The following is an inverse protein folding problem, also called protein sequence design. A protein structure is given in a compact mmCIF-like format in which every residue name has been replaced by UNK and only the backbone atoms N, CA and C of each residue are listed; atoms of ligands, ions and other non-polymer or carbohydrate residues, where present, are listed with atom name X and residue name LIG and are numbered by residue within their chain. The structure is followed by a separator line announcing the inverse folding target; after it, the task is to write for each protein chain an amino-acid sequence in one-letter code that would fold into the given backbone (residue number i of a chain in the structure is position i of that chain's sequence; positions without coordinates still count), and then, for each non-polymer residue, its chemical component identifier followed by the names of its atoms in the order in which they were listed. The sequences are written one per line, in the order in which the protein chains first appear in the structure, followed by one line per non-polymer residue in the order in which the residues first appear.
data_IF_407855184095
#
_entry.id   IF_407855184095
#
_cell.length_a   1.000
_cell.length_b   1.000
_cell.length_c   1.000
_cell.angle_alpha   90.00
_cell.angle_beta   90.00
_cell.angle_gamma   90.00
#
_symmetry.space_group_name_H-M   'P 1'
#
loop_
_entity.id
_entity.type
_entity.pdbx_description
1 polymer ?
#
# COMPACT_ATOMS: atom_id res chain seq x y z
N UNK A 1 -17.21 2.46 16.86
CA UNK A 1 -16.80 1.03 16.57
C UNK A 1 -17.97 1.00 15.14
N UNK A 2 -17.12 1.27 14.08
CA UNK A 2 -18.32 1.23 12.86
C UNK A 2 -17.87 0.03 12.30
N UNK A 3 -18.77 -0.95 12.48
CA UNK A 3 -18.87 -2.37 11.52
C UNK A 3 -19.00 -1.83 10.35
N UNK A 4 -18.09 -2.76 8.64
CA UNK A 4 -18.41 -2.81 8.08
C UNK A 4 -18.61 -4.31 7.47
N UNK A 5 -19.67 -4.61 7.97
CA UNK A 5 -20.13 -5.94 7.29
C UNK A 5 -19.92 -6.36 5.89
N UNK A 6 -19.04 -6.16 5.35
CA UNK A 6 -18.53 -6.90 3.91
C UNK A 6 -18.26 -8.44 4.22
N UNK A 7 -19.60 -9.47 2.83
CA UNK A 7 -19.45 -10.32 2.51
C UNK A 7 -17.95 -10.41 2.36
N UNK A 8 -16.97 -11.81 1.94
CA UNK A 8 -15.75 -12.04 1.49
C UNK A 8 -15.79 -11.46 0.09
N UNK A 9 -14.64 -10.58 0.73
CA UNK A 9 -13.68 -9.75 -0.34
C UNK A 9 -13.14 -10.38 -1.23
N UNK A 10 -13.46 -10.37 -2.32
CA UNK A 10 -12.18 -11.34 -3.56
C UNK A 10 -11.68 -10.13 -3.88
N UNK A 11 -10.20 -10.08 -3.86
CA UNK A 11 -9.18 -9.79 -4.49
C UNK A 11 -8.45 -10.37 -5.56
N UNK A 12 -7.83 -9.90 -6.31
CA UNK A 12 -7.12 -10.06 -7.39
C UNK A 12 -7.87 -11.40 -8.27
N UNK A 13 -8.63 -10.76 -8.84
CA UNK A 13 -9.63 -11.48 -9.58
C UNK A 13 -8.89 -11.27 -11.31
N UNK A 14 -8.82 -11.96 -11.94
CA UNK A 14 -8.42 -12.11 -13.13
C UNK A 14 -9.05 -11.37 -13.95
N UNK A 15 -9.09 -10.72 -14.78
CA UNK A 15 -10.31 -9.74 -15.85
C UNK A 15 -10.82 -10.62 -16.78
N UNK A 16 -9.79 -11.79 -17.32
CA UNK A 16 -10.38 -12.81 -18.03
C UNK A 16 -10.75 -13.51 -18.05
N UNK A 17 -11.83 -14.17 -18.52
CA UNK A 17 -13.19 -15.13 -18.43
C UNK A 17 -12.67 -16.84 -18.28
N UNK A 18 -11.64 -16.73 -19.43
CA UNK A 18 -10.91 -17.73 -19.86
C UNK A 18 -10.33 -19.19 -18.43
N UNK A 19 -9.88 -17.82 -17.35
CA UNK A 19 -8.98 -18.89 -16.33
C UNK A 19 -9.78 -18.87 -15.38
N UNK A 20 -11.09 -18.01 -14.69
CA UNK A 20 -11.70 -18.05 -13.50
C UNK A 20 -11.90 -19.43 -12.93
N UNK A 21 -12.62 -20.18 -13.62
CA UNK A 21 -12.05 -21.46 -13.22
C UNK A 21 -11.34 -22.02 -12.77
N UNK A 22 -10.15 -21.74 -12.28
CA UNK A 22 -9.15 -22.30 -11.88
C UNK A 22 -8.64 -21.38 -10.24
N UNK A 23 -9.08 -20.37 -10.46
CA UNK A 23 -8.76 -19.27 -9.49
C UNK A 23 -7.55 -19.23 -9.21
N UNK A 24 -7.16 -18.72 -9.59
CA UNK A 24 -5.57 -18.66 -9.56
C UNK A 24 -5.57 -16.99 -9.63
N UNK A 25 -4.62 -16.70 -8.74
CA UNK A 25 -4.02 -15.54 -8.10
C UNK A 25 -5.61 -14.64 -7.57
N UNK A 26 -6.65 -15.63 -6.86
CA UNK A 26 -7.74 -14.55 -6.00
C UNK A 26 -7.48 -15.23 -4.61
N UNK A 27 -7.73 -14.57 -4.19
CA UNK A 27 -7.72 -14.52 -2.79
C UNK A 27 -9.28 -14.01 -2.10
N UNK A 28 -10.00 -14.82 -0.86
CA UNK A 28 -10.93 -14.30 -0.08
C UNK A 28 -10.26 -13.93 1.15
N UNK A 29 -10.61 -12.49 1.51
CA UNK A 29 -10.62 -11.93 2.30
C UNK A 29 -12.10 -11.85 3.59
N UNK A 30 -11.74 -12.50 4.43
CA UNK A 30 -13.10 -13.14 5.20
C UNK A 30 -13.48 -11.02 5.95
N UNK A 31 -14.76 -11.41 6.40
CA UNK A 31 -15.29 -10.21 7.42
C UNK A 31 -14.09 -9.06 8.04
N UNK A 32 -13.94 -8.18 7.75
CA UNK A 32 -13.54 -6.95 8.22
C UNK A 32 -13.75 -5.94 9.08
N UNK A 33 -13.77 -6.08 10.41
CA UNK A 33 -14.26 -5.37 11.03
C UNK A 33 -13.39 -4.10 11.66
N UNK A 34 -12.90 -2.86 11.11
CA UNK A 34 -11.99 -1.44 11.33
C UNK A 34 -11.78 -1.09 12.76
N UNK A 35 -10.75 -1.76 12.77
CA UNK A 35 -10.09 -1.51 14.27
C UNK A 35 -8.70 -0.70 14.66
N UNK A 36 -8.42 0.45 14.71
CA UNK A 36 -7.44 1.01 13.98
C UNK A 36 -6.30 1.31 15.58
N UNK A 37 -5.62 0.00 15.62
CA UNK A 37 -4.79 -0.28 16.85
C UNK A 37 -3.66 0.34 16.73
N UNK A 38 -2.77 0.72 15.77
CA UNK A 38 -1.60 1.23 15.15
C UNK A 38 -1.45 2.70 14.98
N UNK A 39 -0.30 2.70 13.79
CA UNK A 39 -0.19 4.32 14.16
C UNK A 39 0.75 4.66 12.61
N UNK A 40 0.46 5.09 12.33
CA UNK A 40 1.41 5.94 11.07
C UNK A 40 1.82 7.09 11.10
N UNK A 41 3.46 7.39 11.19
CA UNK A 41 4.25 8.28 11.25
C UNK A 41 4.95 8.52 10.12
N UNK A 42 5.02 9.93 9.65
CA UNK A 42 5.57 10.49 8.75
C UNK A 42 6.63 11.22 8.50
N UNK A 43 7.80 11.44 7.85
CA UNK A 43 8.59 12.27 8.04
C UNK A 43 9.00 12.64 5.98
N UNK A 44 8.98 13.68 6.50
CA UNK A 44 9.44 14.39 4.68
C UNK A 44 9.97 15.12 4.41
N UNK A 45 10.83 15.79 3.36
CA UNK A 45 11.91 16.52 3.32
C UNK A 45 11.67 16.99 1.79
N UNK A 46 11.79 17.92 1.57
CA UNK A 46 11.31 19.02 -0.04
C UNK A 46 10.11 18.16 -0.93
N UNK A 47 9.11 17.93 0.02
CA UNK A 47 7.67 17.15 -0.51
C UNK A 47 6.65 17.91 0.31
N UNK A 48 5.53 18.94 -0.35
CA UNK A 48 4.23 19.33 0.38
C UNK A 48 3.43 18.07 0.43
N UNK A 49 2.47 18.02 1.73
CA UNK A 49 1.33 17.98 1.87
C UNK A 49 0.61 18.07 0.79
N UNK A 50 -0.48 17.38 -0.01
CA UNK A 50 -1.38 18.06 -0.62
C UNK A 50 -2.87 17.80 0.28
N UNK A 51 -3.44 19.32 -0.32
CA UNK A 51 -4.39 19.42 0.76
C UNK A 51 -5.65 18.59 0.45
N UNK A 52 -6.61 17.76 0.68
CA UNK A 52 -7.71 17.33 0.05
C UNK A 52 -9.07 17.99 -0.75
N UNK A 53 -8.92 18.78 -0.10
CA UNK A 53 -9.70 20.30 -1.60
C UNK A 53 -9.25 20.13 -2.54
N UNK A 54 -7.93 19.76 -3.35
CA UNK A 54 -7.63 19.78 -4.16
C UNK A 54 -7.33 18.31 -5.04
N UNK A 55 -7.37 17.11 -4.05
CA UNK A 55 -7.70 16.04 -4.52
C UNK A 55 -8.99 15.72 -5.50
N UNK A 56 -10.14 16.02 -5.43
CA UNK A 56 -11.42 15.96 -6.19
C UNK A 56 -11.25 15.72 -7.60
N UNK A 57 -9.86 16.26 -7.95
CA UNK A 57 -9.81 16.88 -9.56
C UNK A 57 -8.40 16.06 -10.00
N UNK A 58 -7.77 15.71 -8.95
CA UNK A 58 -6.07 14.99 -9.22
C UNK A 58 -6.52 13.96 -10.35
N UNK A 59 -4.97 13.09 -11.14
CA UNK A 59 -4.46 12.63 -11.69
C UNK A 59 -4.65 11.07 -10.60
N UNK A 60 -4.11 11.27 -9.31
CA UNK A 60 -3.86 10.06 -8.35
C UNK A 60 -5.11 9.68 -8.27
N UNK A 61 -6.71 10.01 -8.28
CA UNK A 61 -8.08 9.58 -7.99
C UNK A 61 -8.31 8.54 -9.12
N UNK A 62 -7.50 8.46 -10.17
CA UNK A 62 -7.78 7.56 -11.49
C UNK A 62 -7.12 6.45 -11.80
N UNK A 63 -6.10 6.70 -10.83
CA UNK A 63 -5.20 5.69 -10.50
C UNK A 63 -5.85 4.31 -9.87
N UNK A 64 -5.83 3.27 -10.61
CA UNK A 64 -6.60 1.80 -10.25
C UNK A 64 -5.43 1.05 -9.43
N UNK A 65 -5.60 0.56 -8.62
CA UNK A 65 -4.42 -0.97 -7.80
C UNK A 65 -5.02 -2.06 -8.49
N UNK A 66 -3.63 -3.10 -8.08
CA UNK A 66 -3.87 -3.83 -8.46
C UNK A 66 -4.79 -5.26 -7.94
N UNK A 67 -5.44 -5.03 -6.77
CA UNK A 67 -6.16 -5.58 -6.12
C UNK A 67 -7.51 -5.29 -6.33
N UNK A 68 -7.56 -4.73 -7.28
CA UNK A 68 -9.33 -4.51 -7.77
C UNK A 68 -10.06 -3.43 -7.03
N UNK A 69 -11.67 -3.10 -7.26
CA UNK A 69 -12.33 -2.35 -6.81
C UNK A 69 -12.40 -2.18 -5.19
N UNK A 70 -12.14 -3.81 -4.96
CA UNK A 70 -12.92 -3.95 -3.34
C UNK A 70 -12.38 -3.22 -2.76
N UNK A 71 -11.05 -3.18 -2.38
CA UNK A 71 -9.88 -2.95 -1.84
C UNK A 71 -10.42 -1.37 -1.47
N UNK A 72 -10.60 -0.61 -2.94
CA UNK A 72 -10.30 1.07 -2.81
C UNK A 72 -12.35 1.59 -2.08
N UNK A 73 -13.17 0.07 -2.61
CA UNK A 73 -14.82 0.59 -2.05
C UNK A 73 -14.64 -0.04 -0.59
N UNK A 74 -13.93 -0.62 0.03
CA UNK A 74 -13.74 -1.44 1.34
C UNK A 74 -12.89 0.53 2.35
N UNK A 75 -11.84 0.95 1.60
CA UNK A 75 -11.13 2.22 2.05
C UNK A 75 -12.47 3.29 2.22
N UNK A 76 -12.92 3.26 1.21
CA UNK A 76 -13.84 4.46 0.99
C UNK A 76 -15.19 4.22 2.27
N UNK A 77 -15.41 3.24 2.46
CA UNK A 77 -16.32 2.68 3.66
C UNK A 77 -15.97 2.61 4.83
N UNK A 78 -14.55 2.40 5.54
CA UNK A 78 -14.04 2.90 6.46
C UNK A 78 -13.98 3.89 6.92
N UNK A 79 -14.33 5.18 5.77
CA UNK A 79 -13.46 6.46 5.83
C UNK A 79 -11.79 6.84 6.37
N UNK A 80 -11.51 6.17 5.65
CA UNK A 80 -10.22 6.09 5.49
C UNK A 80 -9.71 7.31 5.41
N UNK A 81 -9.21 8.40 5.90
CA UNK A 81 -8.36 9.31 5.37
C UNK A 81 -7.04 9.22 5.06
N UNK A 82 -7.23 10.02 3.49
CA UNK A 82 -6.11 9.40 2.22
C UNK A 82 -4.50 10.07 2.81
N UNK A 83 -3.46 9.85 3.02
CA UNK A 83 -2.32 11.09 2.54
C UNK A 83 -1.68 11.05 1.45
N UNK A 84 -1.49 11.89 0.91
CA UNK A 84 -0.98 12.81 -0.18
C UNK A 84 0.40 13.43 -0.32
N UNK A 85 1.02 13.11 -1.00
CA UNK A 85 2.40 13.99 -1.23
C UNK A 85 2.77 14.52 -2.71
N UNK A 86 3.18 15.51 -2.70
CA UNK A 86 3.86 16.21 -4.46
C UNK A 86 4.86 16.88 -3.92
N UNK A 87 5.79 16.57 -5.05
CA UNK A 87 7.30 17.42 -5.19
C UNK A 87 7.05 18.06 -6.20
N UNK A 88 7.74 19.20 -6.61
CA UNK A 88 8.42 19.47 -8.20
C UNK A 88 9.72 19.70 -8.14
N UNK A 89 10.18 19.05 -7.22
CA UNK A 89 11.72 18.83 -7.07
C UNK A 89 12.70 18.06 -7.71
N UNK A 90 13.64 18.59 -8.57
CA UNK A 90 14.85 17.97 -9.20
C UNK A 90 15.56 16.62 -8.92
N UNK A 91 16.23 17.28 -7.35
CA UNK A 91 16.66 16.57 -6.35
C UNK A 91 16.01 15.94 -5.84
N UNK A 92 15.94 14.53 -5.69
CA UNK A 92 15.44 13.85 -4.79
C UNK A 92 15.16 14.14 -3.75
N UNK A 93 13.52 14.93 -3.40
CA UNK A 93 12.70 14.84 -2.12
C UNK A 93 12.68 13.34 -1.11
N UNK A 94 12.24 13.21 -0.05
CA UNK A 94 11.77 11.64 0.57
C UNK A 94 10.44 11.85 1.43
N UNK A 95 9.94 10.73 0.74
CA UNK A 95 8.79 10.58 2.10
C UNK A 95 9.22 9.49 3.10
N UNK A 96 9.30 9.04 4.29
CA UNK A 96 9.32 7.96 4.67
C UNK A 96 8.14 7.53 5.49
N UNK A 97 6.77 6.68 5.45
CA UNK A 97 5.59 6.12 6.27
C UNK A 97 6.02 4.96 6.92
N UNK A 98 6.26 5.32 8.33
CA UNK A 98 6.61 4.54 9.47
C UNK A 98 5.02 3.53 9.64
N UNK A 99 4.29 2.64 9.12
CA UNK A 99 3.15 1.69 9.76
C UNK A 99 3.73 0.94 10.64
N UNK A 100 2.93 1.36 12.01
CA UNK A 100 3.06 0.54 12.76
C UNK A 100 1.69 -0.04 13.34
N UNK A 101 1.64 -1.60 13.03
CA UNK A 101 0.31 -1.85 13.90
C UNK A 101 0.18 -2.78 14.41
N UNK A 102 -0.89 -2.18 15.91
CA UNK A 102 -1.01 -2.90 17.13
C UNK A 102 -1.53 -4.56 16.38
N UNK A 103 -1.40 -4.99 18.37
CA UNK A 103 -2.37 -6.44 17.90
C UNK A 103 -3.37 -6.22 17.98
N UNK A 104 -4.19 -7.07 16.82
CA UNK A 104 -5.95 -7.16 16.88
C UNK A 104 -6.12 -6.24 15.65
N UNK A 105 -5.12 -5.51 14.98
CA UNK A 105 -5.11 -4.50 14.32
C UNK A 105 -6.12 -4.89 12.88
N UNK A 106 -7.08 -3.82 12.36
CA UNK A 106 -7.68 -4.45 11.28
C UNK A 106 -7.76 -2.62 10.66
N UNK A 107 -7.17 -2.13 9.45
CA UNK A 107 -6.93 -0.89 8.87
C UNK A 107 -6.59 -0.92 7.61
N UNK A 108 -7.50 -0.11 7.12
CA UNK A 108 -6.93 0.61 5.26
C UNK A 108 -6.35 1.72 5.42
N UNK A 109 -5.20 1.95 4.85
CA UNK A 109 -4.73 3.71 4.75
C UNK A 109 -4.26 3.41 3.23
N UNK A 110 -4.69 4.50 2.91
CA UNK A 110 -4.31 5.35 1.69
C UNK A 110 -3.59 6.49 1.27
N UNK A 111 -2.37 5.98 0.64
CA UNK A 111 -1.65 6.92 0.60
C UNK A 111 -1.20 7.21 -1.42
N UNK A 112 -1.19 8.90 -1.39
CA UNK A 112 -0.77 8.74 -2.84
C UNK A 112 0.40 9.78 -3.08
N UNK A 113 1.14 9.42 -3.95
CA UNK A 113 2.36 10.26 -4.75
C UNK A 113 2.31 10.93 -5.85
N UNK A 114 2.86 11.70 -6.10
CA UNK A 114 2.53 12.91 -6.92
C UNK A 114 4.28 13.52 -7.43
N UNK A 115 4.82 13.10 -8.65
CA UNK A 115 5.92 13.95 -9.31
C UNK A 115 5.16 14.76 -10.35
N UNK A 116 6.06 16.65 -9.92
CA UNK A 116 5.45 17.06 -11.26
C UNK A 116 6.45 17.21 -12.12
N UNK A 117 7.11 17.61 -13.62
CA UNK A 117 7.72 16.88 -14.86
C UNK A 117 9.20 17.32 -13.94
N UNK A 118 10.36 16.30 -14.48
CA UNK A 118 11.61 16.84 -14.12
C UNK A 118 11.75 16.49 -12.74
N UNK A 119 10.94 16.33 -11.92
CA UNK A 119 10.66 15.82 -9.66
C UNK A 119 11.56 14.60 -9.75
N UNK A 120 11.59 14.19 -9.03
CA UNK A 120 12.20 13.02 -8.22
C UNK A 120 11.88 13.15 -6.54
N UNK A 121 11.25 11.84 -6.33
CA UNK A 121 11.44 11.59 -4.91
C UNK A 121 10.98 10.21 -4.99
N UNK A 122 12.15 10.21 -3.21
CA UNK A 122 12.06 8.76 -2.48
C UNK A 122 10.84 8.21 -1.79
N UNK A 123 10.17 7.08 -1.62
CA UNK A 123 9.51 6.82 -0.37
C UNK A 123 9.55 5.85 -0.21
N UNK A 124 10.19 5.90 1.29
CA UNK A 124 10.03 4.98 2.09
C UNK A 124 8.62 4.27 3.20
N UNK A 125 8.38 3.19 2.43
CA UNK A 125 7.36 2.23 3.61
C UNK A 125 7.58 1.23 4.20
N UNK A 126 7.14 1.80 5.40
CA UNK A 126 7.89 0.57 6.63
C UNK A 126 6.81 -0.05 7.27
N UNK A 127 6.71 -1.10 7.07
CA UNK A 127 5.29 -1.85 7.21
C UNK A 127 5.54 -2.71 8.97
N UNK A 128 5.41 -2.37 9.78
CA UNK A 128 5.78 -3.38 11.22
C UNK A 128 4.77 -3.42 12.10
N UNK A 129 4.65 -4.61 12.34
CA UNK A 129 3.65 -5.54 13.25
C UNK A 129 4.12 -6.63 14.45
N UNK A 130 3.16 -6.03 15.23
CA UNK A 130 3.36 -7.25 16.41
C UNK A 130 3.78 -8.84 15.50
N UNK A 131 4.53 -9.44 16.13
CA UNK A 131 5.22 -10.83 16.05
C UNK A 131 4.51 -11.74 15.54
N UNK A 132 3.51 -12.20 16.97
CA UNK A 132 2.31 -12.61 17.16
C UNK A 132 1.15 -11.90 16.95
N UNK A 133 1.36 -10.81 16.40
CA UNK A 133 -0.37 -10.42 16.36
C UNK A 133 -0.71 -10.92 15.13
N UNK A 134 -2.16 -11.36 15.53
CA UNK A 134 -3.38 -11.22 14.56
C UNK A 134 -4.17 -10.07 13.87
N UNK A 135 -4.45 -10.02 13.05
CA UNK A 135 -5.05 -8.69 12.32
C UNK A 135 -5.08 -8.92 10.72
N UNK A 136 -5.76 -7.49 10.70
CA UNK A 136 -5.73 -6.96 8.87
C UNK A 136 -4.98 -6.02 9.01
N UNK A 137 -4.32 -5.71 7.49
CA UNK A 137 -4.18 -4.41 7.38
C UNK A 137 -3.57 -4.45 5.69
N UNK A 138 -4.16 -3.25 5.10
CA UNK A 138 -4.39 -2.99 3.77
C UNK A 138 -3.88 -1.67 3.51
N UNK A 139 -2.69 -1.86 2.67
CA UNK A 139 -2.04 0.04 2.12
C UNK A 139 -2.53 -0.51 0.15
N UNK A 140 -3.26 0.79 0.19
CA UNK A 140 -3.54 1.22 -0.86
C UNK A 140 -2.39 2.25 -1.64
N UNK A 141 -1.81 2.05 -2.24
CA UNK A 141 -0.68 3.12 -2.84
C UNK A 141 -0.61 3.29 -4.45
N UNK A 142 -1.17 4.89 -4.63
CA UNK A 142 -0.84 5.22 -5.90
C UNK A 142 -0.12 6.36 -6.08
N UNK A 143 0.55 5.88 -7.50
CA UNK A 143 1.86 6.91 -7.77
C UNK A 143 1.31 7.49 -8.90
N UNK A 144 1.59 8.73 -9.42
CA UNK A 144 1.69 9.19 -10.41
C UNK A 144 3.38 10.14 -10.93
N UNK A 145 3.84 9.73 -11.62
CA UNK A 145 5.00 10.24 -12.20
C UNK A 145 4.52 11.10 -13.60
N UNK A 146 4.74 12.62 -13.49
CA UNK A 146 4.77 13.72 -14.48
C UNK A 146 6.00 13.17 -15.40
N UNK A 147 5.82 14.02 -16.87
CA UNK A 147 6.97 13.94 -17.87
C UNK A 147 8.26 14.09 -17.13
N UNK A 148 9.00 13.10 -17.54
CA UNK A 148 10.63 13.28 -17.11
C UNK A 148 10.82 12.93 -15.60
N UNK A 149 9.67 12.97 -14.82
CA UNK A 149 10.28 12.25 -13.44
C UNK A 149 10.20 11.18 -12.99
N UNK A 150 10.79 11.06 -11.67
CA UNK A 150 11.04 9.38 -11.06
C UNK A 150 10.26 9.33 -9.55
N UNK A 151 9.54 8.44 -9.40
CA UNK A 151 9.52 7.83 -7.97
C UNK A 151 10.14 6.41 -7.87
N UNK A 152 10.61 6.45 -6.92
CA UNK A 152 11.42 5.33 -6.08
C UNK A 152 10.64 4.74 -5.07
N UNK A 153 9.77 4.00 -5.11
CA UNK A 153 9.55 2.91 -4.02
C UNK A 153 9.86 1.77 -3.31
N UNK A 154 10.58 2.33 -2.14
CA UNK A 154 11.08 1.27 -1.26
C UNK A 154 10.10 0.51 0.20
N UNK A 155 9.82 -0.51 -0.05
CA UNK A 155 8.88 -1.09 0.71
C UNK A 155 9.35 -2.48 1.92
N UNK A 156 9.23 -2.23 2.91
CA UNK A 156 9.76 -3.34 4.24
C UNK A 156 8.51 -3.93 4.93
N UNK A 157 8.13 -4.76 4.52
CA UNK A 157 7.16 -5.64 5.41
C UNK A 157 8.16 -6.73 6.50
N UNK A 158 7.27 -6.18 7.78
CA UNK A 158 7.76 -6.90 8.86
C UNK A 158 6.67 -7.43 9.63
N UNK A 159 4.97 -7.75 8.94
CA UNK A 159 4.47 -7.90 9.85
C UNK A 159 4.11 -9.62 10.22
N UNK A 160 3.87 -9.87 11.43
CA UNK A 160 3.28 -10.79 12.00
C UNK A 160 2.90 -12.02 10.90
N UNK A 161 2.99 -13.27 11.18
CA UNK A 161 2.42 -14.75 10.27
C UNK A 161 1.05 -14.92 10.18
N UNK A 162 0.51 -14.48 11.41
CA UNK A 162 -1.05 -14.20 11.74
C UNK A 162 -1.82 -13.08 11.06
N UNK A 163 -1.16 -12.01 10.52
CA UNK A 163 -1.62 -10.98 9.73
C UNK A 163 -1.66 -10.95 8.33
N UNK A 164 -3.06 -10.97 8.25
CA UNK A 164 -3.28 -10.93 6.79
C UNK A 164 -3.37 -9.39 6.10
N UNK A 165 -1.88 -9.55 5.10
CA UNK A 165 -1.25 -7.68 5.24
C UNK A 165 -1.43 -7.95 3.07
N UNK A 166 -2.45 -6.93 2.74
CA UNK A 166 -2.67 -6.58 1.49
C UNK A 166 -2.17 -5.05 0.80
N UNK A 167 -0.87 -5.47 -0.01
CA UNK A 167 -0.25 -4.65 -0.62
C UNK A 167 -0.92 -4.00 -1.92
N UNK A 168 -1.35 -2.99 -1.99
CA UNK A 168 -2.38 -2.59 -3.44
C UNK A 168 -1.48 -1.41 -3.97
N UNK A 169 -0.96 -2.23 -5.12
CA UNK A 169 -0.09 -0.86 -5.78
C UNK A 169 -0.50 -0.22 -7.54
N UNK A 170 -1.08 1.03 -7.46
CA UNK A 170 -1.09 1.47 -8.96
C UNK A 170 -0.21 2.75 -9.31
N UNK A 171 -0.04 2.40 -10.18
CA UNK A 171 0.85 3.72 -10.79
C UNK A 171 0.58 4.65 -12.16
N UNK A 172 1.03 5.41 -12.32
CA UNK A 172 0.98 6.14 -13.93
C UNK A 172 1.72 6.80 -14.13
N UNK A 173 2.52 6.33 -15.16
CA UNK A 173 3.54 6.97 -15.76
C UNK A 173 3.56 8.11 -17.12
N UNK A 174 3.64 9.35 -17.37
CA UNK A 174 3.72 10.26 -18.17
C UNK A 174 5.19 10.03 -19.44
N UNK A 175 4.80 10.31 -20.31
CA UNK A 175 6.14 10.11 -21.73
C UNK A 175 7.81 10.38 -20.72
N UNK A 176 8.84 9.73 -20.60
CA UNK A 176 10.04 9.62 -20.09
C UNK A 176 9.83 9.20 -19.04
N UNK A 177 8.76 9.31 -17.86
CA UNK A 177 8.69 9.21 -16.15
C UNK A 177 8.90 7.45 -15.94
N UNK A 178 9.08 7.37 -15.13
CA UNK A 178 9.37 6.33 -14.86
C UNK A 178 9.29 6.04 -13.22
N UNK A 179 8.61 4.61 -12.83
CA UNK A 179 8.21 4.47 -11.38
C UNK A 179 9.06 2.94 -10.76
N UNK A 180 10.08 3.05 -9.80
CA UNK A 180 10.58 1.87 -9.64
C UNK A 180 10.34 1.21 -8.23
N UNK A 181 9.80 0.48 -8.40
CA UNK A 181 9.29 -0.96 -7.17
C UNK A 181 10.51 -1.58 -6.95
N UNK A 182 10.18 -1.31 -5.20
CA UNK A 182 12.10 -2.51 -4.30
C UNK A 182 11.17 -2.36 -3.40
N UNK A 183 10.21 -3.94 -3.41
CA UNK A 183 10.20 -4.44 -2.16
C UNK A 183 10.84 -5.82 -1.58
N UNK A 184 10.85 -5.46 -0.11
CA UNK A 184 11.46 -6.09 0.76
C UNK A 184 10.49 -6.81 1.76
N UNK A 185 10.35 -8.08 1.64
CA UNK A 185 9.79 -9.07 2.57
C UNK A 185 10.26 -10.02 3.42
N UNK A 186 10.21 -9.63 4.97
CA UNK A 186 10.83 -10.52 5.63
C UNK A 186 9.92 -11.51 6.25
N UNK A 187 9.94 -12.29 6.09
CA UNK A 187 9.34 -14.10 5.67
C UNK A 187 10.14 -14.72 7.24
N UNK A 188 9.53 -14.67 8.10
CA UNK A 188 10.05 -15.54 8.86
C UNK A 188 11.47 -17.01 8.18
N UNK A 189 11.89 -16.94 7.95
CA UNK A 189 12.64 -17.78 7.29
C UNK A 189 13.25 -18.41 8.90
N UNK A 190 12.35 -19.92 9.31
CA UNK A 190 12.95 -20.86 9.71
C UNK A 190 13.72 -21.20 9.58
N UNK A 191 15.45 -20.75 9.84
CA UNK A 191 16.70 -21.65 9.91
C UNK A 191 16.46 -23.44 10.13
N UNK A 192 16.12 -24.21 9.00
CA UNK A 192 16.01 -25.41 9.41
C UNK A 192 17.57 -25.94 9.80
N UNK A 193 18.16 -26.10 10.86
CA UNK A 193 19.45 -26.46 11.21
C UNK A 193 19.08 -27.99 10.97
N UNK A 194 19.52 -27.87 9.73
CA UNK A 194 20.21 -29.71 9.40
C UNK A 194 21.38 -29.99 10.32
N UNK A 195 21.07 -30.57 11.66
CA UNK A 195 21.86 -31.45 12.41
C UNK A 195 22.42 -32.42 11.78
N UNK A 196 23.31 -32.34 10.87
CA UNK A 196 24.51 -33.98 10.45
C UNK A 196 25.03 -34.17 11.90
N UNK A 197 24.43 -35.17 12.63
CA UNK A 197 24.94 -36.25 13.56
C UNK A 197 25.77 -37.33 12.43
N UNK A 198 27.53 -36.02 12.67
CA UNK A 198 28.81 -37.55 12.45
C UNK A 198 28.98 -38.32 13.43
#
# INVERSE_FOLDING_TARGET
MIGIEEKDMIINRIPAKTWNHLHMNQSRVGEVVINRTGELNASVNDVSLIDDGKLNNGELNNIIGGCGQEITEAARKSQTEPVYYITDKKNAGFVRLDFNYGRNNADINVVGIETKENASIDVYMDFNGDKDGEGFAAVQTRLYAAKDSVIRLIQIQRVGSETTFINDIGGYCEDGARIELVPVSYTHLRAHETRSNL
#
